data_IF_800006346474
#
_entry.id   IF_800006346474
#
_cell.length_a   1.000
_cell.length_b   1.000
_cell.length_c   1.000
_cell.angle_alpha   90.00
_cell.angle_beta   90.00
_cell.angle_gamma   90.00
#
_symmetry.space_group_name_H-M   'P 1'
#
loop_
_entity.id
_entity.type
_entity.pdbx_description
1 polymer ?
#
# COMPACT_ATOMS: atom_id res chain seq x y z
N UNK A 1 14.82 4.40 16.11
CA UNK A 1 14.77 4.24 14.72
C UNK A 1 14.70 5.55 14.00
N UNK A 2 15.56 5.59 12.71
CA UNK A 2 15.84 6.91 11.89
C UNK A 2 14.92 6.17 10.38
N UNK A 3 13.97 7.78 10.10
CA UNK A 3 13.54 7.95 8.84
C UNK A 3 13.83 9.02 8.11
N UNK A 4 13.47 8.67 6.56
CA UNK A 4 13.71 9.56 5.61
C UNK A 4 12.47 10.17 5.52
N UNK A 5 11.79 10.79 5.49
CA UNK A 5 11.02 11.55 5.12
C UNK A 5 11.10 12.33 3.75
N UNK A 6 10.07 11.64 2.64
CA UNK A 6 10.31 12.06 1.22
C UNK A 6 8.44 12.60 1.31
N UNK A 7 8.92 13.83 0.32
CA UNK A 7 7.71 14.13 0.23
C UNK A 7 7.00 13.66 -1.02
N UNK A 8 5.82 13.27 -1.95
CA UNK A 8 5.04 12.72 -3.01
C UNK A 8 4.56 13.57 -3.76
N UNK A 9 4.78 15.00 -3.44
CA UNK A 9 4.35 15.87 -4.93
C UNK A 9 5.03 15.68 -5.91
N UNK A 10 5.86 14.80 -6.32
CA UNK A 10 6.55 14.37 -7.64
C UNK A 10 6.72 12.87 -7.81
N UNK A 11 6.68 12.92 -8.94
CA UNK A 11 7.23 11.03 -9.26
C UNK A 11 8.71 11.16 -9.37
N UNK A 12 9.21 9.92 -8.69
CA UNK A 12 10.52 9.81 -8.52
C UNK A 12 10.94 9.29 -9.82
N UNK A 13 12.40 9.98 -10.32
CA UNK A 13 13.10 10.24 -11.35
C UNK A 13 14.02 8.49 -11.05
N UNK A 14 13.88 7.61 -11.81
CA UNK A 14 14.59 6.63 -11.75
C UNK A 14 15.77 6.74 -12.81
N UNK A 15 17.23 6.84 -11.76
CA UNK A 15 18.24 6.54 -12.67
C UNK A 15 19.02 5.34 -13.02
N UNK A 16 18.88 4.38 -12.01
CA UNK A 16 19.26 2.82 -12.39
C UNK A 16 18.74 2.04 -11.77
N UNK A 17 19.04 1.09 -12.10
CA UNK A 17 18.07 -0.19 -10.98
C UNK A 17 18.87 -1.61 -11.85
N UNK A 18 19.28 -2.12 -10.31
CA UNK A 18 19.92 -3.55 -11.15
C UNK A 18 20.23 -4.84 -9.83
N UNK A 19 20.37 -6.17 -10.33
CA UNK A 19 20.42 -7.07 -9.40
C UNK A 19 21.59 -7.72 -9.37
N UNK A 20 22.43 -7.69 -8.80
CA UNK A 20 23.87 -8.35 -9.06
C UNK A 20 24.30 -9.10 -7.43
N UNK A 21 25.05 -10.05 -7.71
CA UNK A 21 25.54 -11.32 -6.75
C UNK A 21 27.32 -10.25 -7.26
N UNK A 22 28.39 -10.52 -5.61
CA UNK A 22 28.96 -9.54 -5.58
C UNK A 22 29.67 -10.20 -3.81
N UNK A 23 30.78 -10.17 -4.02
CA UNK A 23 31.34 -10.74 -2.70
C UNK A 23 32.66 -9.98 -2.26
N UNK A 24 32.70 -10.08 -1.20
CA UNK A 24 34.23 -9.81 -0.05
C UNK A 24 34.34 -8.64 -0.48
N UNK A 25 33.42 -7.20 -0.75
CA UNK A 25 33.50 -5.71 -0.72
C UNK A 25 34.20 -4.71 0.42
N UNK A 26 34.64 -4.31 0.46
CA UNK A 26 34.60 -2.89 1.43
C UNK A 26 34.61 -1.52 0.89
N UNK A 27 33.12 -0.77 0.51
CA UNK A 27 32.78 0.63 0.11
C UNK A 27 33.56 1.60 1.33
N UNK A 28 34.51 2.36 0.61
CA UNK A 28 34.79 3.44 1.36
C UNK A 28 33.57 4.55 1.63
N UNK A 29 33.81 4.85 2.76
CA UNK A 29 32.59 6.24 2.54
C UNK A 29 32.19 7.36 1.07
N UNK A 30 31.03 7.24 0.81
CA UNK A 30 30.51 7.15 -0.46
C UNK A 30 29.38 8.13 -0.47
N UNK A 31 29.32 9.61 -0.94
CA UNK A 31 28.33 10.63 -1.16
C UNK A 31 27.57 10.43 -1.81
N UNK A 32 26.39 10.16 -2.32
CA UNK A 32 25.73 10.20 -3.91
C UNK A 32 24.80 11.36 -3.94
N UNK A 33 24.69 12.55 -4.71
CA UNK A 33 23.37 13.40 -4.96
C UNK A 33 22.17 13.05 -5.27
N UNK A 34 21.35 11.28 -4.95
CA UNK A 34 20.81 11.00 -5.30
C UNK A 34 20.25 9.81 -4.02
N UNK A 35 18.97 9.54 -3.91
CA UNK A 35 18.31 8.22 -3.09
C UNK A 35 19.37 6.90 -3.67
N UNK A 36 19.11 5.79 -2.86
CA UNK A 36 19.65 4.60 -3.09
C UNK A 36 18.83 3.49 -2.26
N UNK A 37 18.01 2.71 -3.13
CA UNK A 37 17.14 1.59 -2.24
C UNK A 37 17.47 0.01 -2.34
N UNK A 38 18.68 0.17 -1.76
CA UNK A 38 19.25 -1.59 -1.52
C UNK A 38 18.45 -2.36 -0.60
N UNK A 39 17.86 -3.75 -1.33
CA UNK A 39 17.11 -4.97 -0.71
C UNK A 39 18.33 -6.47 -0.55
N UNK A 40 18.26 -6.45 0.23
CA UNK A 40 19.25 -8.21 0.30
C UNK A 40 18.35 -9.04 0.27
N UNK A 41 18.97 -9.83 -0.92
CA UNK A 41 17.79 -10.96 -1.39
C UNK A 41 18.60 -12.63 -0.78
N UNK A 42 20.01 -12.08 -0.18
CA UNK A 42 20.74 -13.28 -0.08
C UNK A 42 22.35 -13.24 0.71
N UNK A 43 22.64 -13.22 2.03
CA UNK A 43 23.55 -12.29 2.72
C UNK A 43 24.06 -11.67 3.65
N UNK A 44 25.02 -10.56 3.82
CA UNK A 44 24.92 -10.09 5.21
C UNK A 44 25.60 -8.83 4.49
N UNK A 45 25.46 -7.63 4.66
CA UNK A 45 25.92 -6.24 4.22
C UNK A 45 25.94 -5.54 5.94
N UNK A 46 27.19 -4.99 6.49
CA UNK A 46 27.04 -3.77 7.35
C UNK A 46 27.27 -2.31 7.06
N UNK A 47 26.64 -1.73 7.56
CA UNK A 47 26.14 -0.71 6.70
C UNK A 47 26.47 0.20 8.04
N UNK A 48 27.19 1.21 7.95
CA UNK A 48 27.76 2.72 8.60
C UNK A 48 27.30 3.64 7.99
N UNK A 49 26.59 4.65 8.92
CA UNK A 49 26.35 6.07 8.80
C UNK A 49 26.97 6.88 10.54
N UNK A 50 27.60 7.63 10.27
CA UNK A 50 27.88 8.10 11.91
C UNK A 50 27.51 9.74 11.75
N UNK A 51 26.28 10.03 10.40
CA UNK A 51 25.54 11.25 11.01
C UNK A 51 23.91 10.56 10.99
N UNK A 52 23.48 9.68 10.43
CA UNK A 52 22.75 8.52 10.86
C UNK A 52 22.55 7.81 12.69
N UNK A 53 23.42 8.18 12.84
CA UNK A 53 24.28 7.35 14.01
C UNK A 53 23.94 5.78 14.01
N UNK A 54 24.22 5.35 12.89
CA UNK A 54 23.91 3.76 12.17
C UNK A 54 24.83 2.99 11.91
N UNK A 55 25.15 1.60 12.67
CA UNK A 55 26.47 1.08 12.96
C UNK A 55 25.28 -0.55 12.79
N UNK A 56 24.88 -1.11 11.55
CA UNK A 56 24.30 -2.35 11.62
C UNK A 56 24.50 -3.49 10.67
N UNK A 57 24.85 -4.93 11.17
CA UNK A 57 24.33 -5.78 10.11
C UNK A 57 23.06 -6.09 9.24
N UNK A 58 22.89 -6.20 8.23
CA UNK A 58 21.51 -5.96 7.87
C UNK A 58 22.11 -7.39 6.72
N UNK A 59 20.56 -8.71 6.83
CA UNK A 59 20.43 -9.62 6.08
C UNK A 59 19.32 -10.02 5.02
N UNK A 60 19.15 -11.13 4.59
CA UNK A 60 17.80 -11.59 4.05
C UNK A 60 16.49 -10.88 4.32
N UNK A 61 16.32 -10.28 3.04
CA UNK A 61 14.44 -9.57 3.66
C UNK A 61 14.58 -8.25 3.88
N UNK A 62 15.74 -7.31 4.31
CA UNK A 62 16.10 -6.48 4.87
C UNK A 62 16.38 -5.25 3.91
N UNK A 63 16.16 -4.14 3.86
CA UNK A 63 16.42 -3.08 2.64
C UNK A 63 17.14 -1.93 3.66
N UNK A 64 18.32 -1.52 3.20
CA UNK A 64 18.71 -0.19 3.26
C UNK A 64 18.27 0.80 2.44
N UNK A 65 18.17 2.01 2.95
CA UNK A 65 17.40 3.49 2.46
C UNK A 65 18.68 4.40 2.48
N UNK A 66 19.76 4.71 0.88
CA UNK A 66 20.72 5.63 1.59
C UNK A 66 19.98 7.09 1.23
N UNK A 67 20.29 7.93 2.00
CA UNK A 67 19.44 9.07 1.52
C UNK A 67 20.84 9.98 0.43
N UNK A 68 20.00 10.51 -0.32
CA UNK A 68 20.79 11.81 -0.68
C UNK A 68 21.88 12.60 0.01
N UNK A 69 22.99 12.90 -0.48
CA UNK A 69 24.09 14.11 0.37
C UNK A 69 24.70 13.37 1.54
N UNK A 70 24.05 12.05 1.87
CA UNK A 70 24.45 11.85 3.46
C UNK A 70 25.70 10.53 3.43
N UNK A 71 26.52 10.73 3.83
CA UNK A 71 27.80 9.78 4.20
C UNK A 71 27.45 8.62 4.49
N UNK A 72 27.95 7.45 3.83
CA UNK A 72 27.56 5.71 4.51
C UNK A 72 28.97 5.16 4.02
N UNK A 73 29.09 3.92 5.01
CA UNK A 73 30.40 3.16 4.46
C UNK A 73 29.31 1.61 4.15
N UNK A 74 30.01 0.71 2.97
CA UNK A 74 29.18 -0.37 3.56
C UNK A 74 30.25 -1.52 3.45
N UNK A 75 30.45 -2.67 3.74
CA UNK A 75 31.13 -4.04 3.85
C UNK A 75 30.17 -5.07 3.77
N UNK A 76 30.58 -5.62 2.75
CA UNK A 76 30.03 -7.18 2.53
C UNK A 76 31.32 -8.42 3.14
N UNK A 77 31.01 -9.41 3.18
CA UNK A 77 31.72 -10.80 3.89
C UNK A 77 31.38 -11.80 2.81
N UNK A 78 31.58 -12.49 2.26
CA UNK A 78 31.24 -13.83 1.88
C UNK A 78 30.13 -13.35 0.45
N UNK A 79 29.19 -14.42 0.20
CA UNK A 79 28.50 -14.22 -1.05
C UNK A 79 27.34 -12.93 -1.24
N UNK A 80 27.15 -12.21 -1.82
CA UNK A 80 26.05 -11.14 -1.22
C UNK A 80 25.27 -10.98 -2.57
N UNK A 81 24.18 -11.15 -2.26
CA UNK A 81 22.60 -11.04 -3.48
C UNK A 81 22.02 -9.87 -3.43
N UNK A 82 22.03 -9.29 -4.30
CA UNK A 82 21.29 -7.43 -3.85
C UNK A 82 20.28 -7.62 -4.74
N UNK A 83 19.63 -6.08 -5.37
CA UNK A 83 18.82 -5.84 -6.08
C UNK A 83 18.56 -4.45 -5.32
N UNK A 84 18.84 -3.19 -6.18
CA UNK A 84 18.95 -1.76 -5.87
C UNK A 84 17.96 -0.89 -7.19
N UNK A 85 17.31 0.19 -6.25
CA UNK A 85 17.14 0.88 -7.04
C UNK A 85 17.55 2.36 -6.60
N UNK A 86 18.11 3.50 -7.64
CA UNK A 86 18.54 4.47 -7.59
C UNK A 86 17.74 5.89 -8.06
N UNK A 87 17.20 6.68 -7.62
CA UNK A 87 16.51 7.63 -7.95
C UNK A 87 16.87 9.31 -7.15
N UNK A 88 16.50 10.11 -7.92
CA UNK A 88 16.27 11.34 -7.68
C UNK A 88 14.75 11.89 -7.28
N UNK A 89 14.48 12.88 -6.13
CA UNK A 89 13.61 13.44 -6.10
C UNK A 89 13.57 14.56 -5.97
N UNK A 90 12.95 15.39 -6.76
CA UNK A 90 12.94 16.82 -7.00
C UNK A 90 12.58 17.99 -5.77
N UNK A 91 11.71 17.29 -4.54
CA UNK A 91 11.16 17.67 -3.73
C UNK A 91 12.16 17.03 -2.55
N UNK A 92 12.22 18.34 -0.97
CA UNK A 92 13.12 18.78 -0.19
C UNK A 92 13.08 17.13 1.02
N UNK A 93 14.17 16.46 0.89
CA UNK A 93 14.00 15.18 2.27
C UNK A 93 14.34 15.60 2.87
N UNK A 94 14.14 15.08 4.25
CA UNK A 94 14.46 15.23 5.51
C UNK A 94 14.23 14.06 6.75
N UNK A 95 15.76 14.29 7.48
CA UNK A 95 15.87 12.66 8.58
C UNK A 95 15.28 13.12 9.45
N UNK A 96 14.13 12.39 9.83
CA UNK A 96 13.64 12.35 11.26
C UNK A 96 13.66 11.14 12.32
N UNK A 97 13.64 11.51 13.65
CA UNK A 97 13.41 10.22 14.62
C UNK A 97 11.76 9.83 14.56
N UNK A 98 11.49 8.56 14.91
CA UNK A 98 10.28 7.73 14.83
C UNK A 98 9.09 8.37 15.69
N UNK A 99 9.57 9.15 16.80
CA UNK A 99 8.85 10.22 17.20
C UNK A 99 8.51 11.64 16.58
N UNK A 100 8.87 11.96 15.75
CA UNK A 100 8.61 12.82 14.38
C UNK A 100 7.88 12.06 13.45
N UNK A 101 7.37 10.96 13.57
CA UNK A 101 6.96 10.38 12.29
C UNK A 101 5.11 11.04 12.33
N UNK A 102 5.00 11.52 11.41
CA UNK A 102 3.14 12.16 11.58
C UNK A 102 2.75 11.26 11.04
N UNK A 103 1.47 10.07 11.54
CA UNK A 103 0.37 9.61 10.59
C UNK A 103 -1.00 10.96 10.73
N UNK A 104 -0.84 11.13 9.24
CA UNK A 104 -2.17 11.60 8.97
C UNK A 104 -3.26 9.99 8.90
N UNK A 105 -4.53 10.23 10.06
CA UNK A 105 -5.61 9.38 9.91
C UNK A 105 -6.49 10.01 8.94
N UNK A 106 -6.38 9.01 7.79
CA UNK A 106 -7.53 8.92 6.58
C UNK A 106 -8.70 9.08 7.29
N UNK A 107 -8.82 10.89 7.01
CA UNK A 107 -9.97 11.21 7.03
C UNK A 107 -10.43 10.58 5.61
N UNK A 108 -12.33 10.01 5.57
CA UNK A 108 -12.82 9.08 4.28
C UNK A 108 -12.52 10.19 2.70
N UNK A 109 -12.09 11.51 2.45
CA UNK A 109 -12.42 11.86 1.89
C UNK A 109 -11.14 11.43 0.46
N UNK A 110 -11.68 11.19 -0.78
CA UNK A 110 -11.15 10.60 -1.76
C UNK A 110 -10.35 11.42 -2.48
N UNK A 111 -9.74 12.51 -1.74
CA UNK A 111 -8.57 12.87 -2.44
C UNK A 111 -7.51 12.72 -1.74
N UNK A 112 -6.98 11.87 -2.15
CA UNK A 112 -4.95 11.81 -1.13
C UNK A 112 -4.74 12.80 -1.97
N UNK A 113 -4.07 13.77 -1.41
CA UNK A 113 -2.88 14.65 -1.45
C UNK A 113 -1.53 13.79 -1.27
N UNK A 114 -1.07 13.79 -2.31
CA UNK A 114 0.33 12.90 -2.10
C UNK A 114 1.12 13.80 -1.04
N UNK A 115 1.21 13.15 -0.05
CA UNK A 115 1.84 13.05 1.35
C UNK A 115 3.24 12.80 0.99
N UNK A 116 3.66 13.25 2.50
CA UNK A 116 4.85 12.93 3.02
C UNK A 116 5.23 11.85 3.24
N UNK A 117 5.65 10.83 2.78
CA UNK A 117 6.32 8.99 2.84
C UNK A 117 7.27 9.47 4.10
N UNK A 118 7.44 8.57 5.00
CA UNK A 118 8.20 8.37 6.29
C UNK A 118 8.95 7.06 5.69
N UNK A 119 10.25 6.68 5.30
CA UNK A 119 10.27 5.31 4.65
C UNK A 119 11.57 5.10 6.06
N UNK A 120 12.07 3.73 6.88
CA UNK A 120 12.68 3.89 7.37
C UNK A 120 14.06 3.56 6.51
N UNK A 121 15.34 3.97 7.86
CA UNK A 121 16.71 4.08 6.88
C UNK A 121 17.19 2.06 6.64
N UNK A 122 16.65 1.42 7.64
CA UNK A 122 16.24 0.35 7.63
C UNK A 122 15.57 -0.48 8.32
N UNK A 123 14.92 -1.22 6.80
CA UNK A 123 13.71 -1.63 7.46
C UNK A 123 13.32 -3.21 6.86
N UNK A 124 12.22 -3.88 6.54
CA UNK A 124 12.20 -5.59 6.44
C UNK A 124 10.99 -4.99 4.89
N UNK A 125 11.13 -6.50 4.14
CA UNK A 125 10.52 -6.34 2.71
C UNK A 125 9.21 -6.96 3.10
N UNK A 126 8.23 -6.74 2.55
CA UNK A 126 6.78 -7.69 2.64
C UNK A 126 7.09 -8.99 1.51
N UNK A 127 8.62 -9.38 1.54
CA UNK A 127 8.67 -10.28 0.30
C UNK A 127 8.23 -9.83 -0.85
N UNK A 128 7.77 -10.69 -1.45
CA UNK A 128 7.36 -11.30 -2.88
C UNK A 128 6.80 -10.13 -3.82
N UNK A 129 5.86 -9.25 -3.18
CA UNK A 129 5.18 -7.69 -3.79
C UNK A 129 6.94 -7.36 -4.19
N UNK A 130 7.36 -6.32 -3.17
CA UNK A 130 8.49 -5.75 -3.32
C UNK A 130 9.48 -6.42 -4.47
N UNK A 131 9.96 -7.16 -4.33
CA UNK A 131 10.82 -7.67 -5.39
C UNK A 131 9.66 -8.20 -6.81
N UNK A 132 8.53 -8.19 -7.04
CA UNK A 132 8.14 -8.50 -8.46
C UNK A 132 8.35 -6.80 -9.24
N UNK A 133 7.89 -6.10 -7.89
CA UNK A 133 7.68 -4.46 -8.33
C UNK A 133 9.32 -4.12 -8.71
N UNK A 134 10.44 -4.25 -8.47
CA UNK A 134 11.76 -4.26 -8.34
C UNK A 134 12.48 -4.50 -9.72
N UNK A 135 11.86 -5.82 -10.04
CA UNK A 135 12.08 -6.97 -10.95
C UNK A 135 11.36 -5.93 -12.47
N UNK A 136 10.51 -5.27 -12.31
CA UNK A 136 9.86 -4.83 -13.48
C UNK A 136 10.67 -3.38 -13.65
N UNK A 137 10.86 -2.77 -12.58
CA UNK A 137 11.70 -1.49 -12.82
C UNK A 137 13.29 -1.66 -13.15
N UNK A 138 13.93 -2.34 -12.98
CA UNK A 138 15.11 -3.18 -13.58
C UNK A 138 14.83 -3.33 -15.16
N UNK A 139 13.85 -4.22 -15.29
CA UNK A 139 13.77 -4.92 -16.75
C UNK A 139 13.18 -3.25 -17.61
N UNK A 140 12.42 -2.06 -17.08
CA UNK A 140 12.14 -1.21 -17.94
C UNK A 140 13.20 -0.11 -17.82
N UNK A 141 14.31 -0.34 -17.12
CA UNK A 141 15.57 0.72 -17.21
C UNK A 141 16.54 0.02 -18.38
N UNK A 142 16.57 -0.89 -18.07
CA UNK A 142 17.49 -2.24 -18.92
C UNK A 142 17.19 -2.10 -20.50
N UNK A 143 15.65 -1.92 -20.47
CA UNK A 143 15.04 -1.93 -22.02
C UNK A 143 14.82 -1.22 -22.78
N UNK A 144 15.68 0.30 -22.49
CA UNK A 144 15.53 0.95 -23.13
C UNK A 144 14.68 1.70 -24.28
N UNK A 145 13.38 1.27 -24.79
CA UNK A 145 12.68 1.25 -26.11
C UNK A 145 11.38 1.63 -25.88
N UNK A 146 11.01 1.15 -25.03
CA UNK A 146 9.39 1.04 -25.13
C UNK A 146 8.58 2.71 -24.59
N UNK A 147 7.74 3.19 -25.44
CA UNK A 147 7.30 4.28 -24.89
C UNK A 147 6.64 4.89 -23.89
N UNK A 148 6.99 6.19 -22.70
CA UNK A 148 6.54 5.73 -21.53
C UNK A 148 7.73 5.48 -20.64
N UNK A 149 8.39 3.96 -21.03
CA UNK A 149 9.38 3.84 -19.76
C UNK A 149 9.66 4.27 -18.80
N UNK A 150 10.37 5.58 -18.95
CA UNK A 150 10.62 6.50 -17.83
C UNK A 150 9.41 6.63 -16.79
N UNK A 151 8.28 6.88 -17.64
CA UNK A 151 6.96 7.05 -16.64
C UNK A 151 6.71 5.74 -16.00
N UNK A 152 6.38 4.94 -16.92
CA UNK A 152 6.24 3.72 -16.36
C UNK A 152 7.29 3.47 -15.05
N UNK A 153 8.54 3.48 -15.44
CA UNK A 153 9.80 3.34 -13.99
C UNK A 153 9.59 4.06 -12.77
N UNK A 154 9.16 5.56 -13.09
CA UNK A 154 8.68 6.40 -12.38
C UNK A 154 7.26 6.23 -11.15
N UNK A 155 6.63 5.91 -11.99
CA UNK A 155 4.89 5.21 -11.29
C UNK A 155 5.35 4.00 -10.65
N UNK A 156 6.38 2.57 -10.97
CA UNK A 156 6.65 1.40 -10.27
C UNK A 156 7.18 2.03 -9.17
N UNK A 157 8.87 2.84 -9.08
CA UNK A 157 9.07 3.26 -8.21
C UNK A 157 8.48 4.07 -6.97
N UNK A 158 7.33 4.90 -6.99
CA UNK A 158 6.40 5.25 -6.29
C UNK A 158 5.51 3.90 -5.52
N UNK A 159 5.14 3.46 -6.25
CA UNK A 159 4.98 1.88 -5.50
C UNK A 159 5.71 1.43 -4.51
N UNK A 160 7.01 0.79 -5.02
CA UNK A 160 7.70 0.56 -4.38
C UNK A 160 8.02 1.03 -2.78
N UNK A 161 8.47 2.40 -2.90
CA UNK A 161 8.82 3.40 -1.86
C UNK A 161 7.47 3.18 -0.69
N UNK A 162 6.10 3.68 -1.85
CA UNK A 162 4.54 3.24 -0.79
C UNK A 162 4.93 2.24 0.11
N UNK A 163 5.75 0.84 -0.39
CA UNK A 163 5.19 -0.20 0.44
C UNK A 163 6.36 -0.52 1.06
N UNK A 164 7.31 -0.15 1.13
CA UNK A 164 7.97 0.08 2.15
C UNK A 164 8.28 1.49 3.46
N UNK A 165 7.48 2.23 3.01
CA UNK A 165 7.31 3.60 3.80
C UNK A 165 6.33 2.62 5.08
N UNK A 166 6.66 3.70 6.05
CA UNK A 166 6.09 2.92 7.44
C UNK A 166 4.51 3.39 7.49
N UNK A 167 3.67 2.63 7.41
CA UNK A 167 2.49 2.72 7.66
C UNK A 167 2.25 2.90 8.96
N UNK A 168 0.96 3.45 9.37
CA UNK A 168 0.49 4.00 10.93
C UNK A 168 -0.05 2.00 11.27
N UNK A 169 1.17 1.56 12.85
CA UNK A 169 0.32 0.36 12.90
C UNK A 169 1.41 -0.82 12.79
N UNK A 170 2.49 -0.74 11.57
CA UNK A 170 3.41 -2.24 11.27
C UNK A 170 4.00 -2.31 12.62
N UNK A 171 4.14 -2.09 13.76
CA UNK A 171 4.84 -2.42 15.26
C UNK A 171 4.54 -3.51 15.66
N UNK A 172 4.57 -4.37 15.77
CA UNK A 172 4.36 -5.50 16.28
C UNK A 172 3.71 -5.91 17.59
N UNK A 173 2.51 -4.75 18.04
CA UNK A 173 1.71 -4.95 18.58
C UNK A 173 0.38 -5.72 18.33
N UNK A 174 -0.02 -6.40 18.87
CA UNK A 174 -1.49 -7.12 18.72
C UNK A 174 -2.24 -6.36 17.63
N UNK A 175 -3.15 -6.42 16.85
CA UNK A 175 -3.47 -5.93 15.52
C UNK A 175 -4.60 -5.21 16.09
N UNK A 176 -4.22 -3.71 15.77
CA UNK A 176 -5.40 -2.71 16.29
C UNK A 176 -7.00 -2.96 15.91
N UNK A 177 -7.46 -2.44 16.34
CA UNK A 177 -8.81 -2.65 15.99
C UNK A 177 -9.27 -2.14 14.70
N UNK A 178 -8.62 -0.86 14.15
CA UNK A 178 -8.29 -0.27 13.39
C UNK A 178 -7.98 -1.48 11.75
N UNK A 179 -6.78 -2.39 12.21
CA UNK A 179 -6.64 -3.09 11.35
C UNK A 179 -7.42 -3.93 11.02
N UNK A 180 -8.19 -5.01 11.70
CA UNK A 180 -9.61 -5.42 11.77
C UNK A 180 -10.66 -4.65 10.78
N UNK A 181 -11.26 -3.79 11.02
CA UNK A 181 -11.92 -2.83 10.80
C UNK A 181 -11.83 -2.60 9.10
N UNK A 182 -10.31 -2.29 8.68
CA UNK A 182 -9.67 -2.40 7.25
C UNK A 182 -10.12 -3.57 6.77
N UNK A 183 -9.34 -4.50 7.27
CA UNK A 183 -9.61 -6.19 6.72
C UNK A 183 -11.01 -6.21 6.45
N UNK A 184 -12.09 -6.17 7.26
CA UNK A 184 -13.23 -6.43 7.11
C UNK A 184 -13.75 -5.74 5.52
N UNK A 185 -13.27 -3.99 5.74
CA UNK A 185 -13.51 -2.79 4.59
C UNK A 185 -13.19 -3.76 3.12
N UNK A 186 -12.07 -4.03 3.58
CA UNK A 186 -11.36 -5.26 1.92
C UNK A 186 -12.07 -6.24 1.28
N UNK A 187 -12.74 -7.25 2.28
CA UNK A 187 -13.45 -8.34 2.25
C UNK A 187 -14.26 -7.79 1.56
N UNK A 188 -15.27 -7.02 2.26
CA UNK A 188 -17.04 -6.73 1.56
C UNK A 188 -16.54 -5.78 0.35
N UNK A 189 -15.64 -5.02 0.16
CA UNK A 189 -15.28 -3.98 -1.32
C UNK A 189 -14.85 -5.21 -2.80
N UNK A 190 -13.96 -6.50 -1.78
CA UNK A 190 -14.22 -8.01 -3.13
C UNK A 190 -15.63 -8.75 -3.29
N UNK A 191 -15.93 -8.53 -2.23
CA UNK A 191 -16.80 -9.56 -2.35
C UNK A 191 -18.89 -9.44 -1.93
N UNK A 192 -19.03 -7.77 -1.92
CA UNK A 192 -20.47 -7.38 -1.23
C UNK A 192 -21.35 -7.95 -2.75
N UNK A 193 -20.75 -8.33 -3.35
CA UNK A 193 -21.67 -8.72 -4.25
C UNK A 193 -22.46 -10.30 -4.38
N UNK A 194 -21.51 -11.19 -3.36
CA UNK A 194 -21.54 -12.31 -3.45
C UNK A 194 -23.32 -12.76 -2.06
N UNK A 195 -24.09 -12.98 -2.78
CA UNK A 195 -25.54 -13.25 -1.96
C UNK A 195 -25.44 -13.65 -0.77
N UNK A 196 -24.32 -15.12 -0.72
CA UNK A 196 -24.33 -15.45 0.77
C UNK A 196 -22.96 -14.84 1.73
N UNK A 197 -22.58 -13.53 1.15
CA UNK A 197 -22.30 -12.93 1.90
C UNK A 197 -22.97 -12.44 3.52
N UNK A 198 -22.49 -13.19 4.83
CA UNK A 198 -23.03 -12.86 6.22
C UNK A 198 -21.80 -12.48 7.43
N UNK A 199 -22.55 -12.40 8.41
CA UNK A 199 -21.61 -12.03 9.51
C UNK A 199 -20.44 -13.25 9.88
N UNK A 200 -20.63 -14.59 9.50
CA UNK A 200 -20.06 -15.52 9.76
C UNK A 200 -18.91 -15.87 9.15
N UNK A 201 -19.16 -15.84 7.75
CA UNK A 201 -18.50 -15.45 6.34
C UNK A 201 -17.29 -14.51 6.54
N UNK A 202 -17.78 -13.13 6.75
CA UNK A 202 -16.84 -12.09 6.73
C UNK A 202 -15.90 -12.28 8.21
N UNK A 203 -16.25 -12.71 9.46
CA UNK A 203 -15.68 -13.13 10.50
C UNK A 203 -14.51 -14.01 10.09
N UNK A 204 -14.83 -15.42 9.76
CA UNK A 204 -13.82 -16.39 9.53
C UNK A 204 -13.05 -15.69 8.19
N UNK A 205 -13.39 -15.44 7.81
CA UNK A 205 -12.55 -14.99 6.36
C UNK A 205 -10.99 -13.78 6.74
N UNK A 206 -11.87 -12.93 7.81
CA UNK A 206 -10.77 -12.30 9.35
C UNK A 206 -10.02 -13.03 10.17
N UNK A 207 -10.27 -13.75 10.26
CA UNK A 207 -10.12 -14.53 11.45
C UNK A 207 -10.19 -14.08 12.99
N UNK A 208 -11.32 -13.63 12.76
CA UNK A 208 -12.25 -13.08 14.13
C UNK A 208 -13.70 -14.34 14.39
N UNK A 209 -14.06 -13.80 15.63
CA UNK A 209 -15.28 -14.42 16.36
C UNK A 209 -16.39 -13.31 16.09
N UNK A 210 -17.14 -13.90 15.11
CA UNK A 210 -18.07 -12.89 14.37
C UNK A 210 -18.97 -12.01 15.84
N UNK A 211 -19.27 -12.22 16.97
CA UNK A 211 -19.53 -11.02 17.88
C UNK A 211 -18.93 -10.27 17.97
N UNK A 212 -17.66 -10.79 17.90
CA UNK A 212 -16.04 -9.76 18.60
C UNK A 212 -16.22 -8.65 17.46
N UNK A 213 -15.79 -9.37 16.57
CA UNK A 213 -16.11 -8.38 14.71
C UNK A 213 -17.08 -7.58 15.10
N UNK A 214 -18.14 -7.92 14.90
CA UNK A 214 -19.39 -7.11 14.91
C UNK A 214 -19.71 -5.91 16.21
N UNK A 215 -19.02 -6.23 17.18
CA UNK A 215 -18.73 -4.73 18.32
C UNK A 215 -17.45 -4.42 18.19
N UNK A 216 -16.46 -5.01 17.93
CA UNK A 216 -15.02 -3.97 17.00
C UNK A 216 -15.49 -3.22 16.06
N UNK A 217 -15.92 -3.57 14.97
CA UNK A 217 -16.35 -2.66 13.45
C UNK A 217 -16.62 -1.78 13.82
N UNK A 218 -18.39 -1.59 14.35
CA UNK A 218 -18.68 -0.49 15.03
C UNK A 218 -18.66 0.11 16.00
N UNK A 219 -17.70 -0.51 17.28
CA UNK A 219 -16.62 0.96 17.59
C UNK A 219 -15.72 1.69 17.10
N UNK A 220 -15.32 1.25 16.05
CA UNK A 220 -14.27 1.66 15.20
C UNK A 220 -14.73 2.78 14.34
N UNK A 221 -15.84 2.47 13.35
CA UNK A 221 -16.58 2.79 12.10
C UNK A 221 -17.88 3.53 12.28
N UNK A 222 -18.47 3.31 13.49
CA UNK A 222 -19.75 3.84 14.16
C UNK A 222 -20.89 2.77 13.27
N UNK A 223 -20.47 1.87 12.59
CA UNK A 223 -21.56 1.62 11.46
C UNK A 223 -21.74 -0.04 11.93
N UNK A 224 -23.01 -0.77 11.61
CA UNK A 224 -22.56 -2.31 11.42
C UNK A 224 -21.77 -2.76 10.25
N UNK A 225 -21.49 -4.21 10.32
CA UNK A 225 -20.87 -4.73 8.85
C UNK A 225 -21.76 -4.44 7.77
N UNK A 226 -23.04 -5.10 7.74
CA UNK A 226 -23.63 -5.58 7.39
C UNK A 226 -24.56 -4.22 6.67
N UNK A 227 -24.25 -3.11 7.44
CA UNK A 227 -25.23 -1.56 6.72
C UNK A 227 -23.73 -1.26 5.67
N UNK A 228 -22.78 -1.34 6.15
CA UNK A 228 -21.72 -1.17 5.27
C UNK A 228 -21.93 -1.97 3.51
N UNK A 229 -21.98 -3.33 4.03
CA UNK A 229 -22.50 -4.38 2.55
C UNK A 229 -23.96 -3.93 1.98
N UNK A 230 -24.51 -3.14 2.66
CA UNK A 230 -26.01 -2.54 2.42
C UNK A 230 -25.46 -1.61 1.21
N UNK A 231 -24.84 -0.58 1.70
CA UNK A 231 -24.52 1.13 1.70
C UNK A 231 -23.75 0.31 0.32
N UNK A 232 -22.63 -0.50 0.15
CA UNK A 232 -21.97 -0.86 -0.89
C UNK A 232 -22.58 -1.22 -2.22
N UNK A 233 -23.84 -2.44 -1.78
CA UNK A 233 -24.63 -2.81 -3.18
C UNK A 233 -25.50 -1.72 -3.40
N UNK A 234 -26.33 -0.70 -2.58
CA UNK A 234 -26.76 0.19 -3.20
C UNK A 234 -26.44 1.15 -3.91
N UNK A 235 -24.96 1.26 -3.93
CA UNK A 235 -24.03 2.45 -4.57
C UNK A 235 -23.87 1.94 -6.30
N UNK A 236 -23.22 0.79 -5.60
CA UNK A 236 -22.65 -0.50 -6.90
C UNK A 236 -24.60 -0.18 -8.25
N UNK A 237 -25.32 -0.54 -7.40
CA UNK A 237 -26.70 -0.79 -8.01
C UNK A 237 -27.09 1.04 -8.85
N UNK A 238 -26.51 2.26 -8.39
CA UNK A 238 -27.00 3.29 -8.49
C UNK A 238 -26.06 3.11 -10.11
N UNK A 239 -24.95 3.06 -10.21
CA UNK A 239 -23.55 3.21 -11.13
C UNK A 239 -24.83 2.10 -12.36
N UNK A 240 -24.63 1.05 -12.23
CA UNK A 240 -25.42 -0.01 -12.82
C UNK A 240 -26.85 0.73 -13.61
N UNK A 241 -27.61 0.89 -12.82
CA UNK A 241 -29.17 1.67 -13.52
C UNK A 241 -28.68 3.20 -13.80
N UNK A 242 -27.56 3.89 -13.95
CA UNK A 242 -27.61 4.97 -14.44
C UNK A 242 -27.25 4.85 -16.04
N UNK A 243 -26.33 3.55 -16.38
CA UNK A 243 -25.89 3.02 -17.58
C UNK A 243 -27.58 2.45 -18.54
N UNK A 244 -28.92 2.33 -17.91
CA UNK A 244 -29.63 2.13 -18.38
C UNK A 244 -29.60 0.87 -19.82
N UNK A 245 -29.07 0.26 -19.31
CA UNK A 245 -28.95 -1.11 -20.26
C UNK A 245 -29.24 -2.47 -19.37
N UNK A 246 -30.03 -2.63 -17.80
CA UNK A 246 -30.37 -3.53 -17.16
C UNK A 246 -31.65 -3.12 -16.77
N UNK A 247 -32.18 -4.19 -16.48
CA UNK A 247 -33.62 -4.69 -15.89
C UNK A 247 -32.93 -4.36 -14.10
N UNK A 248 -34.04 -4.05 -13.87
CA UNK A 248 -34.02 -3.90 -12.07
C UNK A 248 -33.57 -4.92 -11.71
N UNK A 249 -34.90 -5.97 -11.65
CA UNK A 249 -34.18 -7.09 -11.41
C UNK A 249 -32.44 -7.75 -11.34
N UNK A 250 -32.14 -7.58 -12.47
CA UNK A 250 -30.73 -8.47 -13.14
C UNK A 250 -29.67 -7.38 -12.21
N UNK A 251 -29.56 -5.82 -12.13
CA UNK A 251 -29.23 -5.24 -11.23
C UNK A 251 -29.05 -6.03 -9.81
N UNK A 252 -30.44 -6.02 -9.40
CA UNK A 252 -30.44 -6.49 -7.92
C UNK A 252 -29.55 -7.71 -7.78
N UNK A 253 -29.63 -8.48 -8.91
CA UNK A 253 -29.19 -10.12 -8.42
C UNK A 253 -27.20 -9.52 -8.68
N UNK A 254 -27.09 -8.41 -9.56
CA UNK A 254 -25.64 -8.49 -10.39
C UNK A 254 -24.72 -7.61 -8.92
N UNK A 255 -25.60 -7.05 -8.06
CA UNK A 255 -25.01 -6.71 -6.49
C UNK A 255 -25.33 -7.09 -5.89
N UNK A 256 -25.92 -8.35 -5.47
CA UNK A 256 -26.01 -9.47 -4.55
C UNK A 256 -27.25 -9.57 -4.07
N UNK A 257 -28.29 -8.34 -4.56
CA UNK A 257 -29.56 -9.65 -3.52
C UNK A 257 -30.44 -10.32 -4.73
N UNK A 258 -30.67 -11.07 -3.20
CA UNK A 258 -31.52 -12.70 -4.17
C UNK A 258 -33.16 -12.03 -4.16
N UNK A 259 -33.26 -11.20 -3.02
CA UNK A 259 -34.83 -10.58 -3.32
C UNK A 259 -34.72 -9.23 -4.33
N UNK A 260 -35.39 -9.49 -4.95
CA UNK A 260 -35.68 -7.76 -6.09
C UNK A 260 -36.42 -7.26 -5.04
N UNK A 261 -37.48 -7.94 -4.44
CA UNK A 261 -38.70 -6.64 -3.61
C UNK A 261 -37.87 -6.50 -2.47
N UNK A 262 -36.98 -6.91 -1.60
CA UNK A 262 -36.06 -6.24 -0.69
C UNK A 262 -35.38 -5.07 -1.62
N UNK A 263 -34.72 -5.45 -2.41
CA UNK A 263 -33.50 -4.66 -3.08
C UNK A 263 -34.78 -3.44 -2.99
N UNK A 264 -35.65 -3.41 -4.11
CA UNK A 264 -36.52 -2.18 -4.48
C UNK A 264 -36.67 -1.08 -3.53
N UNK A 265 -37.32 -1.86 -2.10
CA UNK A 265 -37.63 -1.33 -1.48
C UNK A 265 -36.46 -0.69 -0.33
N UNK A 266 -35.44 -0.87 -0.45
CA UNK A 266 -34.40 -0.68 0.32
C UNK A 266 -33.57 0.39 -0.51
N UNK A 267 -33.35 0.57 -1.86
CA UNK A 267 -32.62 1.02 -3.03
C UNK A 267 -34.16 2.66 -3.10
N UNK A 268 -35.34 2.46 -2.72
CA UNK A 268 -35.96 3.62 -2.36
C UNK A 268 -36.08 4.41 -1.32
N UNK A 269 -35.82 3.55 -0.10
CA UNK A 269 -35.53 3.88 1.28
C UNK A 269 -34.02 4.75 1.23
N UNK A 270 -32.95 4.51 0.66
CA UNK A 270 -31.99 5.03 0.93
C UNK A 270 -31.84 6.18 -0.36
N UNK A 271 -31.95 5.95 -1.39
CA UNK A 271 -31.62 7.26 -2.53
C UNK A 271 -33.13 8.17 -3.06
N UNK A 272 -34.27 7.65 -2.22
CA UNK A 272 -35.42 8.44 -2.15
C UNK A 272 -36.42 8.32 -3.67
N UNK A 273 -35.83 7.33 -4.88
CA UNK A 273 -36.65 7.59 -5.47
C UNK A 273 -36.34 6.02 -6.10
N UNK A 274 -37.57 5.54 -6.70
CA UNK A 274 -37.75 4.07 -6.87
C UNK A 274 -36.53 3.16 -8.43
N UNK A 275 -36.20 2.12 -8.34
CA UNK A 275 -34.93 1.72 -8.92
C UNK A 275 -35.40 1.86 -10.37
N UNK A 276 -36.41 1.72 -10.92
CA UNK A 276 -37.37 2.03 -11.47
C UNK A 276 -37.20 3.37 -12.98
N UNK A 277 -37.30 4.09 -11.86
CA UNK A 277 -37.09 5.86 -12.05
C UNK A 277 -35.54 6.51 -11.90
N UNK A 278 -34.55 5.49 -11.57
CA UNK A 278 -33.54 6.31 -11.00
C UNK A 278 -32.53 6.89 -12.52
N UNK A 279 -32.82 5.95 -13.62
CA UNK A 279 -32.17 6.35 -14.76
C UNK A 279 -32.50 7.61 -15.35
N UNK A 280 -33.91 7.89 -14.73
CA UNK A 280 -33.90 9.68 -15.43
C UNK A 280 -33.72 10.67 -14.32
N UNK A 281 -33.56 10.45 -13.07
CA UNK A 281 -32.35 11.75 -12.89
C UNK A 281 -31.03 11.55 -13.20
#
# INVERSE_FOLDING_TARGET
MKFVKISAKSLPRVMYAHECVISDIKCKARINNYHELTFVEEGRMRVRCDELGLDEVIGDGVFFFAPADIAYETSIEGRFHHSCMAFFDDDTFSVCNENEVVYRKSDNRVFIALEDMYIPVVGKTSGFRTKAVLTRIIEGVNGGNEEYANLKCSCLALELLLSVAKKEGTETELPSDGYYADKVNKYIAQNYNDPDICMNVIAENVGLHPNYMSSLYKKVTGESVMSVVRSMRISQAKNLLRLNKYLVKDVARMVGFSDCNYFSVLFHKVVGVRAEEYYKT
#
